data_IF_067809083757
#
_entry.id   IF_067809083757
#
_cell.length_a   1.000
_cell.length_b   1.000
_cell.length_c   1.000
_cell.angle_alpha   90.00
_cell.angle_beta   90.00
_cell.angle_gamma   90.00
#
_symmetry.space_group_name_H-M   'P 1'
#
loop_
_entity.id
_entity.type
_entity.pdbx_description
1 polymer ?
#
# COMPACT_ATOMS: atom_id res chain seq x y z
N UNK A 1 9.98 -6.12 -1.81
CA UNK A 1 8.76 -5.60 -1.28
C UNK A 1 8.54 -4.32 -2.15
N UNK A 2 7.27 -4.10 -2.78
CA UNK A 2 7.28 -2.85 -3.60
C UNK A 2 6.16 -1.76 -2.49
N UNK A 3 6.56 -0.50 -3.19
CA UNK A 3 5.72 0.71 -1.80
C UNK A 3 4.33 1.19 -2.83
N UNK A 4 3.79 1.58 -1.69
CA UNK A 4 2.45 1.90 -2.53
C UNK A 4 2.23 3.51 -3.25
N UNK A 5 1.87 3.70 -4.08
CA UNK A 5 1.14 4.88 -4.40
C UNK A 5 1.12 6.22 -3.30
N UNK A 6 2.15 7.27 -3.30
CA UNK A 6 1.71 7.80 -1.92
C UNK A 6 1.15 9.57 -2.30
N UNK A 7 0.95 9.87 -3.81
CA UNK A 7 0.30 11.00 -4.05
C UNK A 7 -0.77 11.56 -3.74
N UNK A 8 -1.89 10.52 -3.10
CA UNK A 8 -2.90 10.91 -2.48
C UNK A 8 -2.60 11.66 -0.95
N UNK A 9 -1.45 11.51 -0.48
CA UNK A 9 -1.50 11.57 1.14
C UNK A 9 -0.99 13.18 1.06
N UNK A 10 0.03 13.76 -0.24
CA UNK A 10 0.19 15.00 -0.24
C UNK A 10 -0.46 16.45 0.04
N UNK A 11 -1.91 16.16 -0.39
CA UNK A 11 -2.58 17.69 -0.23
C UNK A 11 -3.39 17.13 1.19
N UNK A 12 -4.00 16.00 2.10
CA UNK A 12 -4.38 16.22 3.00
C UNK A 12 -3.35 16.52 4.33
N UNK A 13 -1.93 15.76 3.77
CA UNK A 13 -0.81 16.15 4.47
C UNK A 13 -0.19 17.99 5.14
N UNK A 14 -0.91 18.36 3.72
CA UNK A 14 -0.64 20.10 4.11
C UNK A 14 -1.79 20.79 4.28
N UNK A 15 -2.87 20.02 5.09
CA UNK A 15 -4.24 20.63 5.44
C UNK A 15 -4.13 21.13 7.32
N UNK A 16 -3.83 22.04 7.71
CA UNK A 16 -3.65 22.37 8.89
C UNK A 16 -4.17 21.63 10.03
N UNK A 17 -4.31 21.30 10.80
CA UNK A 17 -4.97 20.53 11.68
C UNK A 17 -5.33 18.89 11.34
N UNK A 18 -5.29 18.85 10.30
CA UNK A 18 -5.58 17.22 9.47
C UNK A 18 -4.69 16.25 10.33
N UNK A 19 -5.15 15.35 10.40
CA UNK A 19 -4.42 13.72 10.68
C UNK A 19 -4.59 13.16 9.65
N UNK A 20 -3.49 12.60 8.98
CA UNK A 20 -3.54 11.21 8.18
C UNK A 20 -3.80 9.93 9.16
N UNK A 21 -3.63 8.64 8.53
CA UNK A 21 -4.24 7.63 9.13
C UNK A 21 -3.70 6.79 9.35
N UNK A 22 -3.19 5.85 10.37
CA UNK A 22 -2.02 5.13 10.62
C UNK A 22 -1.29 4.17 9.45
N UNK A 23 -2.22 3.89 8.79
CA UNK A 23 -1.70 3.03 7.47
C UNK A 23 -1.25 3.82 6.58
N UNK A 24 -1.64 5.14 6.32
CA UNK A 24 -0.96 5.98 5.41
C UNK A 24 0.41 6.62 5.91
N UNK A 25 0.67 6.58 6.65
CA UNK A 25 1.83 7.18 7.72
C UNK A 25 2.84 6.05 8.10
N UNK A 26 2.43 5.01 7.61
CA UNK A 26 3.13 3.65 7.87
C UNK A 26 3.45 3.67 6.52
N UNK A 27 2.98 3.65 5.45
CA UNK A 27 3.12 3.37 3.42
C UNK A 27 4.14 4.66 3.46
N UNK A 28 4.18 5.69 4.36
CA UNK A 28 5.33 6.65 4.31
C UNK A 28 5.98 6.30 4.69
N UNK A 29 6.69 6.14 5.88
CA UNK A 29 7.50 5.26 6.48
C UNK A 29 8.34 4.17 5.73
N UNK A 30 7.63 3.24 4.83
CA UNK A 30 7.92 1.79 4.29
C UNK A 30 8.42 2.75 3.08
N UNK A 31 7.62 3.90 2.24
CA UNK A 31 8.47 4.22 0.85
C UNK A 31 9.97 5.38 1.51
N UNK A 32 9.79 6.06 2.90
CA UNK A 32 11.32 6.65 2.68
C UNK A 32 12.47 5.69 3.29
N UNK A 33 11.66 4.16 3.77
CA UNK A 33 12.96 3.41 3.98
C UNK A 33 13.31 2.74 2.24
N UNK A 34 12.77 2.49 1.36
CA UNK A 34 12.74 2.27 0.08
C UNK A 34 12.99 2.95 -0.87
N UNK A 35 13.05 3.87 -0.64
CA UNK A 35 14.07 5.27 -1.15
C UNK A 35 15.96 5.58 -0.65
N UNK A 36 15.54 5.30 0.41
CA UNK A 36 17.33 5.18 0.73
C UNK A 36 18.12 3.86 0.59
N UNK A 37 17.48 2.75 0.85
CA UNK A 37 18.00 1.41 -0.20
C UNK A 37 18.23 1.73 -1.21
N UNK A 38 17.13 1.82 -2.43
CA UNK A 38 17.65 2.42 -3.48
C UNK A 38 19.18 3.77 -3.70
N UNK A 39 19.06 4.42 -2.93
CA UNK A 39 19.81 5.54 -2.83
C UNK A 39 21.49 5.04 -2.78
N UNK A 40 21.20 3.84 -1.68
CA UNK A 40 22.41 3.15 -1.27
C UNK A 40 22.56 1.74 -2.30
N UNK A 41 22.00 1.28 -3.08
CA UNK A 41 22.25 0.63 -4.44
C UNK A 41 23.21 1.50 -5.10
N UNK A 42 22.60 2.72 -5.43
CA UNK A 42 23.28 3.00 -6.53
C UNK A 42 24.59 3.93 -6.09
N UNK A 43 24.54 4.45 -4.86
CA UNK A 43 25.91 5.18 -4.39
C UNK A 43 26.42 4.18 -4.53
N UNK A 44 26.91 3.18 -3.90
CA UNK A 44 27.93 1.65 -3.56
C UNK A 44 28.49 1.71 -5.22
N UNK A 45 27.85 2.10 -6.11
CA UNK A 45 29.06 1.73 -7.43
C UNK A 45 29.45 2.55 -7.61
N UNK A 46 29.28 4.12 -7.41
CA UNK A 46 30.07 5.27 -7.40
C UNK A 46 31.62 5.49 -6.14
N UNK A 47 31.46 4.36 -5.32
CA UNK A 47 32.53 4.48 -4.65
C UNK A 47 33.76 3.82 -4.83
N UNK A 48 33.76 2.75 -5.28
CA UNK A 48 34.63 0.93 -5.40
C UNK A 48 35.82 1.70 -6.14
N UNK A 49 36.80 2.48 -5.65
CA UNK A 49 37.68 2.91 -5.63
C UNK A 49 38.92 1.61 -5.27
N UNK A 50 38.50 0.79 -4.93
CA UNK A 50 39.62 -0.78 -4.87
C UNK A 50 40.22 -0.91 -5.88
N UNK A 51 41.31 -0.90 -5.83
CA UNK A 51 42.33 -1.17 -7.05
C UNK A 51 42.68 -2.75 -7.37
N UNK A 52 41.97 -3.60 -6.69
CA UNK A 52 42.00 -5.06 -7.16
C UNK A 52 41.17 -6.11 -7.91
N UNK A 53 39.87 -5.29 -8.76
CA UNK A 53 39.64 -5.84 -9.78
C UNK A 53 38.90 -5.28 -11.40
N UNK A 54 40.33 -5.03 -12.07
CA UNK A 54 40.33 -4.47 -13.36
C UNK A 54 39.35 -4.80 -14.23
N UNK A 55 38.50 -6.03 -13.71
CA UNK A 55 37.19 -6.51 -15.05
C UNK A 55 35.81 -6.04 -14.07
N UNK A 56 35.75 -5.60 -13.16
CA UNK A 56 34.47 -4.98 -12.95
C UNK A 56 33.31 -4.10 -13.79
N UNK A 57 32.86 -4.25 -14.25
CA UNK A 57 32.13 -3.21 -14.78
C UNK A 57 31.58 -1.81 -14.23
N UNK A 58 32.45 -1.12 -14.02
CA UNK A 58 32.02 0.52 -13.52
C UNK A 58 31.53 1.16 -14.21
N UNK A 59 30.19 1.45 -13.94
CA UNK A 59 29.15 2.28 -14.24
C UNK A 59 28.34 2.12 -15.23
N UNK A 60 27.83 1.07 -15.10
CA UNK A 60 27.01 0.15 -16.24
C UNK A 60 25.61 1.22 -16.75
N UNK A 61 25.07 2.36 -15.62
CA UNK A 61 24.14 2.53 -15.71
C UNK A 61 24.36 3.79 -15.01
N UNK A 62 24.72 5.04 -15.78
CA UNK A 62 24.96 6.54 -15.49
C UNK A 62 23.70 7.12 -15.27
N UNK A 63 23.19 6.73 -16.39
CA UNK A 63 21.69 7.61 -16.34
C UNK A 63 20.76 7.05 -15.12
N UNK A 64 20.61 5.98 -14.54
CA UNK A 64 19.79 5.57 -13.63
C UNK A 64 20.29 5.96 -12.36
N UNK A 65 21.98 5.91 -11.98
CA UNK A 65 22.55 6.65 -10.91
C UNK A 65 22.36 8.06 -10.96
N UNK A 66 22.01 8.58 -11.87
CA UNK A 66 21.51 10.18 -12.20
C UNK A 66 20.54 10.75 -11.56
N UNK A 67 19.52 9.45 -11.90
CA UNK A 67 18.15 9.83 -11.27
C UNK A 67 18.02 9.58 -10.00
N UNK A 68 18.71 8.22 -9.39
CA UNK A 68 18.71 7.72 -7.93
C UNK A 68 19.34 8.86 -7.23
N UNK A 69 20.65 10.27 -7.37
CA UNK A 69 20.75 10.98 -6.89
C UNK A 69 20.28 11.67 -6.68
N UNK A 70 18.94 12.10 -7.45
CA UNK A 70 18.10 13.45 -7.11
C UNK A 70 16.52 12.94 -6.55
N UNK A 71 16.86 11.87 -6.16
CA UNK A 71 15.76 11.72 -4.96
C UNK A 71 16.28 12.27 -3.58
N UNK A 72 15.84 12.81 -3.20
CA UNK A 72 15.81 13.62 -1.67
C UNK A 72 16.09 12.72 -0.30
N UNK A 73 16.67 13.32 0.38
CA UNK A 73 17.30 12.26 1.53
C UNK A 73 15.77 12.08 2.82
N UNK A 74 15.02 11.42 3.10
CA UNK A 74 13.83 11.45 3.72
C UNK A 74 13.92 10.63 4.84
N UNK A 75 15.26 10.81 5.64
CA UNK A 75 15.96 10.09 6.59
C UNK A 75 15.12 10.68 8.14
N UNK A 76 15.28 12.23 8.06
CA UNK A 76 13.74 12.83 9.16
C UNK A 76 12.43 12.26 9.41
N UNK A 77 12.05 12.73 7.95
CA UNK A 77 10.73 12.14 7.92
C UNK A 77 10.66 10.98 8.41
N UNK A 78 11.58 10.00 8.10
CA UNK A 78 11.31 8.63 8.52
C UNK A 78 11.84 7.94 9.81
N UNK A 79 12.89 8.95 10.97
CA UNK A 79 13.00 8.66 11.90
C UNK A 79 11.05 9.74 12.78
N UNK A 80 11.07 10.39 12.02
CA UNK A 80 9.53 10.92 13.12
C UNK A 80 8.33 9.83 13.05
N UNK A 81 8.21 9.66 11.58
CA UNK A 81 7.34 8.35 11.34
C UNK A 81 7.70 7.15 12.60
N UNK A 82 9.02 6.84 12.41
CA UNK A 82 9.53 5.48 13.21
C UNK A 82 9.55 5.29 14.35
N UNK A 83 9.55 6.31 15.32
CA UNK A 83 9.35 7.07 16.37
C UNK A 83 8.18 6.89 17.09
N UNK A 84 6.79 7.20 16.47
CA UNK A 84 5.69 7.00 16.84
C UNK A 84 5.18 5.29 16.30
N UNK A 85 5.19 5.05 15.02
CA UNK A 85 5.32 4.12 14.40
C UNK A 85 6.12 2.76 14.94
N UNK A 86 5.59 1.22 15.05
CA UNK A 86 6.68 0.60 14.71
C UNK A 86 6.87 -0.16 13.55
N UNK A 87 7.39 -1.43 13.10
CA UNK A 87 7.81 -2.01 12.03
C UNK A 87 6.65 -2.82 11.71
N UNK A 88 5.34 -3.24 12.33
CA UNK A 88 4.65 -3.93 12.06
C UNK A 88 3.14 -2.79 11.99
N UNK A 89 3.59 -1.47 11.74
CA UNK A 89 2.37 -0.49 11.34
C UNK A 89 1.67 -0.04 12.82
N UNK A 90 2.18 -1.05 14.00
CA UNK A 90 1.07 -0.35 15.29
C UNK A 90 1.98 0.86 15.80
N UNK A 91 0.82 1.71 16.70
CA UNK A 91 1.07 2.62 17.78
C UNK A 91 2.40 1.92 18.41
N UNK A 92 3.59 2.78 18.61
CA UNK A 92 4.44 2.54 19.80
C UNK A 92 3.54 2.78 21.04
N UNK A 93 4.09 1.56 22.09
CA UNK A 93 3.70 1.81 23.66
C UNK A 93 4.11 3.52 24.07
N UNK A 94 3.35 4.12 23.65
CA UNK A 94 3.93 5.97 24.32
C UNK A 94 3.38 5.67 25.35
N UNK A 95 4.30 6.62 26.63
CA UNK A 95 3.78 7.30 27.88
C UNK A 95 2.38 7.60 28.08
N UNK A 96 2.05 8.50 27.17
CA UNK A 96 0.50 9.10 27.13
C UNK A 96 -0.36 7.96 26.98
N UNK A 97 -0.22 6.99 26.12
CA UNK A 97 -1.26 6.13 25.59
C UNK A 97 -1.12 4.91 26.97
N UNK A 98 -0.11 4.76 27.27
CA UNK A 98 -0.14 3.52 28.46
C UNK A 98 -0.82 3.83 29.60
N UNK A 99 -0.75 5.18 29.81
CA UNK A 99 -1.31 5.78 30.94
C UNK A 99 -2.71 5.35 30.76
N UNK A 100 -3.23 6.18 29.64
CA UNK A 100 -4.68 5.46 29.32
C UNK A 100 -5.58 3.99 29.28
N UNK A 101 -4.41 3.56 28.94
CA UNK A 101 -4.65 1.85 28.89
C UNK A 101 -4.64 1.24 30.08
N UNK A 102 -3.16 1.82 30.71
CA UNK A 102 -3.32 1.30 31.98
C UNK A 102 -4.47 1.30 33.20
N UNK A 103 -5.43 2.78 33.10
CA UNK A 103 -6.19 3.37 33.77
C UNK A 103 -8.20 2.15 32.84
N UNK A 104 -7.90 2.46 31.90
CA UNK A 104 -8.94 1.54 31.18
C UNK A 104 -8.88 -0.04 31.83
N UNK A 105 -7.93 -0.92 31.98
CA UNK A 105 -7.46 -1.94 32.24
C UNK A 105 -7.92 -2.32 34.22
N UNK A 106 -7.23 -0.98 35.05
CA UNK A 106 -8.11 -0.92 36.03
C UNK A 106 -9.57 -0.78 36.48
N UNK A 107 -10.54 0.17 35.37
CA UNK A 107 -11.83 0.53 35.28
C UNK A 107 -12.60 -0.80 34.79
N UNK A 108 -11.82 -1.47 34.14
CA UNK A 108 -12.37 -2.74 33.50
C UNK A 108 -12.32 -3.65 34.69
N UNK A 109 -11.35 -3.83 35.77
CA UNK A 109 -11.29 -4.86 36.63
C UNK A 109 -11.78 -4.56 38.13
N UNK A 110 -11.87 -3.31 38.46
CA UNK A 110 -13.20 -2.78 39.20
C UNK A 110 -14.81 -3.10 38.96
N UNK A 111 -15.00 -2.80 37.53
CA UNK A 111 -16.59 -3.50 37.30
C UNK A 111 -16.35 -4.83 37.37
N UNK A 112 -15.42 -5.98 36.86
CA UNK A 112 -15.00 -7.03 37.32
C UNK A 112 -15.98 -7.63 38.51
N UNK A 113 -15.08 -6.85 39.10
CA UNK A 113 -15.25 -6.99 40.65
C UNK A 113 -16.65 -6.58 41.51
N UNK A 114 -17.03 -5.37 40.99
CA UNK A 114 -18.07 -5.26 41.02
C UNK A 114 -19.54 -6.14 40.94
N UNK A 115 -19.47 -6.67 39.55
CA UNK A 115 -20.26 -7.96 38.79
C UNK A 115 -20.43 -8.95 39.73
N UNK A 116 -18.56 -9.30 40.12
CA UNK A 116 -18.76 -10.59 40.91
C UNK A 116 -19.07 -10.48 42.06
N UNK A 117 -19.17 -9.01 43.25
CA UNK A 117 -19.46 -9.12 44.35
C UNK A 117 -21.44 -9.40 44.32
N UNK A 118 -21.90 -8.78 43.08
CA UNK A 118 -23.62 -9.63 42.95
C UNK A 118 -23.63 -10.80 42.50
N UNK A 119 -23.21 -11.50 41.49
CA UNK A 119 -23.51 -13.10 41.33
C UNK A 119 -23.02 -13.82 42.52
N UNK A 120 -21.65 -13.77 43.44
CA UNK A 120 -21.31 -14.83 44.71
C UNK A 120 -22.10 -13.86 45.61
N UNK A 121 -22.94 -13.06 45.81
CA UNK A 121 -24.19 -13.09 47.02
C UNK A 121 -25.27 -13.99 46.82
N UNK A 122 -25.07 -14.67 47.95
CA UNK A 122 -26.12 -15.48 48.36
C UNK A 122 -27.33 -15.45 49.00
N UNK A 123 -27.87 -14.16 49.00
CA UNK A 123 -29.12 -13.62 48.91
C UNK A 123 -29.63 -13.16 47.36
N UNK A 124 -29.16 -13.18 46.27
CA UNK A 124 -28.97 -13.05 44.86
C UNK A 124 -29.20 -14.34 44.20
N UNK A 125 -28.58 -15.48 44.61
CA UNK A 125 -28.28 -16.46 44.17
C UNK A 125 -29.95 -16.84 43.14
N UNK A 126 -30.65 -16.75 43.84
CA UNK A 126 -32.33 -17.59 43.55
C UNK A 126 -32.70 -16.43 42.91
N UNK A 127 -32.04 -14.86 42.40
CA UNK A 127 -32.92 -14.27 41.55
C UNK A 127 -31.72 -14.16 39.89
N UNK A 128 -30.67 -14.51 40.11
CA UNK A 128 -30.00 -14.59 39.04
C UNK A 128 -30.32 -15.88 37.95
N UNK A 129 -30.77 -15.28 36.50
CA UNK A 129 -30.69 -16.60 35.90
C UNK A 129 -29.37 -16.94 35.25
N UNK A 130 -28.13 -16.74 35.74
CA UNK A 130 -26.96 -16.95 35.12
C UNK A 130 -26.00 -16.60 35.90
N UNK A 131 -25.22 -17.59 36.65
CA UNK A 131 -24.04 -17.09 37.68
C UNK A 131 -22.92 -15.50 36.80
N UNK A 132 -23.09 -16.01 34.70
CA UNK A 132 -22.01 -15.39 34.19
C UNK A 132 -23.04 -14.14 33.71
N UNK A 133 -21.96 -12.70 34.06
CA UNK A 133 -22.61 -11.79 33.81
C UNK A 133 -22.88 -11.66 31.93
N UNK A 134 -23.82 -10.84 31.92
CA UNK A 134 -24.45 -10.82 30.17
C UNK A 134 -23.19 -9.35 29.84
N UNK A 135 -22.86 -9.74 28.69
CA UNK A 135 -22.39 -8.64 27.49
C UNK A 135 -24.01 -7.83 27.00
N UNK A 136 -24.50 -6.69 27.43
CA UNK A 136 -25.44 -5.97 26.25
C UNK A 136 -24.61 -4.61 26.75
N UNK A 137 -24.60 -3.51 25.00
CA UNK A 137 -24.29 -2.30 24.49
C UNK A 137 -23.39 -2.15 25.16
N UNK A 138 -22.04 -3.46 24.95
CA UNK A 138 -20.95 -2.87 25.83
C UNK A 138 -20.74 -3.13 27.02
N UNK A 139 -21.41 -3.06 27.58
CA UNK A 139 -21.62 -2.91 29.41
C UNK A 139 -22.04 -4.70 29.67
N UNK A 140 -21.74 -4.61 30.76
CA UNK A 140 -21.47 -5.84 31.67
C UNK A 140 -22.81 -5.87 32.52
N UNK A 141 -23.45 -7.17 32.57
CA UNK A 141 -25.11 -6.72 32.76
C UNK A 141 -25.16 -7.92 33.50
N UNK A 142 -26.40 -8.14 34.63
CA UNK A 142 -26.39 -9.16 35.32
C UNK A 142 -27.91 -9.87 34.56
N UNK A 143 -28.33 -10.88 34.58
CA UNK A 143 -29.28 -11.60 34.26
C UNK A 143 -30.00 -11.99 35.19
N UNK A 144 -31.08 -11.34 35.33
CA UNK A 144 -32.67 -11.21 36.67
C UNK A 144 -33.61 -11.71 36.29
N UNK A 145 -34.08 -13.03 36.60
CA UNK A 145 -35.46 -12.92 36.41
C UNK A 145 -36.67 -12.37 36.70
N UNK A 146 -37.39 -12.35 35.93
CA UNK A 146 -38.33 -11.19 35.95
C UNK A 146 -38.54 -11.08 36.89
N UNK A 147 -39.38 -12.35 38.06
CA UNK A 147 -40.44 -11.74 39.12
C UNK A 147 -39.29 -11.35 40.87
N UNK A 148 -37.92 -11.35 39.90
CA UNK A 148 -36.52 -10.61 41.26
C UNK A 148 -36.12 -9.19 40.73
N UNK A 149 -36.84 -8.85 39.43
CA UNK A 149 -35.92 -7.51 38.79
C UNK A 149 -35.85 -6.45 39.99
N UNK A 150 -36.84 -6.55 41.33
CA UNK A 150 -36.70 -5.92 42.39
C UNK A 150 -35.47 -5.58 43.46
N UNK A 151 -35.12 -6.66 43.54
CA UNK A 151 -33.62 -7.35 44.03
C UNK A 151 -32.80 -7.05 44.30
N UNK A 152 -32.10 -6.19 43.04
CA UNK A 152 -30.89 -5.15 42.31
C UNK A 152 -31.41 -4.05 41.73
N UNK A 153 -31.29 -3.03 42.20
CA UNK A 153 -30.90 -1.70 41.77
C UNK A 153 -30.11 -1.44 40.49
N UNK A 154 -30.53 -0.37 39.86
CA UNK A 154 -29.99 -0.35 38.35
C UNK A 154 -30.61 -0.20 36.66
N UNK A 155 -29.83 -0.19 36.39
CA UNK A 155 -30.82 0.48 34.54
C UNK A 155 -30.95 -1.13 34.17
N UNK A 156 -32.24 -1.00 33.55
CA UNK A 156 -32.93 -2.18 32.51
C UNK A 156 -32.46 -2.00 31.15
N UNK A 157 -31.49 -2.70 30.14
CA UNK A 157 -30.69 -2.31 29.06
C UNK A 157 -31.90 -3.54 28.04
N UNK A 158 -32.09 -4.46 28.52
CA UNK A 158 -33.17 -5.84 27.44
C UNK A 158 -33.80 -6.60 28.55
N UNK A 159 -35.13 -7.16 27.71
CA UNK A 159 -36.34 -7.89 28.27
C UNK A 159 -35.87 -9.31 27.20
N UNK A 160 -35.63 -10.48 27.94
CA UNK A 160 -35.53 -11.30 27.40
C UNK A 160 -37.12 -11.80 26.21
N UNK A 161 -37.04 -12.37 24.99
CA UNK A 161 -37.80 -12.76 24.06
C UNK A 161 -38.66 -12.92 24.68
N UNK A 162 -38.79 -13.84 26.01
CA UNK A 162 -39.57 -14.70 26.81
C UNK A 162 -40.38 -14.13 27.50
N UNK A 163 -39.65 -12.71 28.45
CA UNK A 163 -40.02 -11.62 29.41
C UNK A 163 -39.69 -12.56 30.76
N UNK A 164 -38.97 -13.74 30.72
CA UNK A 164 -38.42 -14.35 31.76
C UNK A 164 -37.36 -13.68 32.12
N UNK A 165 -36.43 -13.45 31.60
CA UNK A 165 -35.37 -12.64 32.32
C UNK A 165 -34.97 -11.09 32.31
N UNK A 166 -34.56 -10.64 33.11
CA UNK A 166 -34.29 -9.36 32.83
C UNK A 166 -32.36 -8.85 32.64
N UNK A 167 -32.08 -7.74 31.88
CA UNK A 167 -30.60 -7.52 32.04
C UNK A 167 -30.51 -6.28 32.76
N UNK A 168 -29.81 -6.29 33.98
CA UNK A 168 -29.86 -5.32 34.69
C UNK A 168 -28.12 -4.98 34.78
N UNK A 169 -27.96 -3.41 34.37
CA UNK A 169 -26.63 -3.18 34.73
C UNK A 169 -26.53 -1.87 36.62
N UNK A 170 -26.17 -2.75 37.58
CA UNK A 170 -25.91 -2.44 38.81
C UNK A 170 -25.95 -0.68 38.97
N UNK A 171 -26.40 0.05 39.38
CA UNK A 171 -26.14 1.29 39.74
C UNK A 171 -24.72 1.60 40.30
N UNK A 172 -23.89 0.46 41.03
CA UNK A 172 -22.72 0.59 41.25
C UNK A 172 -22.12 0.15 40.27
N UNK A 173 -22.20 -0.64 39.20
CA UNK A 173 -21.58 -0.69 37.76
C UNK A 173 -21.62 0.60 36.88
N UNK A 174 -22.91 1.36 36.34
CA UNK A 174 -22.85 1.99 35.64
C UNK A 174 -22.02 3.43 35.83
N UNK A 175 -21.63 3.67 37.44
CA UNK A 175 -20.48 4.55 37.00
C UNK A 175 -19.46 4.36 36.39
N UNK A 176 -18.67 3.11 36.77
CA UNK A 176 -17.59 2.27 36.43
C UNK A 176 -17.90 2.37 34.86
N UNK A 177 -18.58 1.60 34.44
CA UNK A 177 -19.30 1.97 32.67
C UNK A 177 -19.14 3.14 32.46
N UNK A 178 -19.68 4.26 32.70
CA UNK A 178 -19.63 5.68 32.26
C UNK A 178 -18.36 6.00 32.19
N UNK A 179 -17.27 5.80 32.97
CA UNK A 179 -15.89 6.42 33.55
C UNK A 179 -15.24 5.11 32.37
N UNK A 180 -15.53 3.73 31.79
CA UNK A 180 -14.89 3.64 31.06
C UNK A 180 -14.96 4.17 29.71
N UNK A 181 -16.19 4.14 29.34
CA UNK A 181 -16.07 5.30 28.32
C UNK A 181 -15.49 6.53 27.84
N UNK A 182 -15.81 6.92 29.01
CA UNK A 182 -14.78 8.64 29.16
C UNK A 182 -13.52 8.25 29.08
N UNK A 183 -12.91 7.24 29.77
CA UNK A 183 -11.40 7.31 28.91
C UNK A 183 -11.06 6.18 27.42
N UNK A 184 -11.67 5.29 27.37
CA UNK A 184 -11.80 5.04 25.93
C UNK A 184 -11.71 6.00 24.83
N UNK A 185 -12.78 6.92 24.73
CA UNK A 185 -12.73 8.17 24.29
C UNK A 185 -11.62 9.32 24.49
N UNK A 186 -11.45 9.02 25.65
CA UNK A 186 -9.82 9.78 25.73
C UNK A 186 -8.48 9.00 25.13
N UNK A 187 -8.80 8.01 25.07
CA UNK A 187 -7.54 7.12 24.10
C UNK A 187 -7.76 7.37 22.77
N UNK A 188 -9.40 7.59 21.99
CA UNK A 188 -9.24 7.95 20.66
C UNK A 188 -8.71 9.34 20.23
N UNK A 189 -9.16 10.08 21.65
CA UNK A 189 -8.80 11.71 21.18
C UNK A 189 -7.04 12.15 20.74
N UNK A 190 -6.68 10.99 22.23
CA UNK A 190 -5.22 11.09 22.52
C UNK A 190 -4.19 10.75 21.44
N UNK A 191 -4.68 9.23 20.42
CA UNK A 191 -4.46 8.41 19.47
C UNK A 191 -4.30 9.81 18.05
N UNK A 192 -5.40 10.47 18.20
CA UNK A 192 -5.83 11.60 16.87
C UNK A 192 -5.02 12.35 17.28
N UNK A 193 -4.51 13.28 18.40
CA UNK A 193 -3.81 14.31 18.79
C UNK A 193 -2.29 13.78 18.45
N UNK A 194 -1.68 12.37 18.73
CA UNK A 194 -0.42 12.27 18.00
C UNK A 194 -0.59 11.89 16.59
N UNK A 195 -1.41 10.91 16.01
CA UNK A 195 -1.40 11.27 14.87
C UNK A 195 -1.29 12.67 13.50
N UNK A 196 -1.98 13.56 14.13
CA UNK A 196 -1.79 15.02 13.97
C UNK A 196 -0.85 15.43 14.03
N UNK A 197 -0.11 15.47 15.30
CA UNK A 197 1.34 16.06 15.06
C UNK A 197 2.23 15.63 14.32
N UNK A 198 2.19 14.22 13.90
CA UNK A 198 3.08 13.64 13.20
C UNK A 198 2.87 14.15 11.71
N UNK A 199 1.59 13.92 11.32
CA UNK A 199 1.57 14.65 10.33
C UNK A 199 2.20 16.28 9.80
N UNK A 200 1.71 17.02 10.82
CA UNK A 200 1.91 18.17 11.00
C UNK A 200 3.69 18.59 10.91
N UNK A 201 4.34 17.70 11.44
CA UNK A 201 5.76 17.23 10.98
C UNK A 201 5.96 17.21 10.20
N UNK A 202 5.61 16.24 9.06
CA UNK A 202 5.52 15.80 7.84
C UNK A 202 5.51 16.82 6.94
N UNK A 203 4.32 17.63 6.84
CA UNK A 203 4.56 18.46 6.25
C UNK A 203 4.88 19.45 5.61
N UNK A 204 6.55 19.55 5.97
CA UNK A 204 7.39 20.29 5.68
C UNK A 204 8.29 19.50 4.53
N UNK A 205 8.32 18.29 4.76
CA UNK A 205 8.82 16.99 3.30
C UNK A 205 7.87 16.66 2.43
N UNK A 206 6.50 17.86 2.58
CA UNK A 206 5.81 17.34 0.94
C UNK A 206 6.37 17.54 -0.30
N UNK A 207 7.01 18.40 -0.52
CA UNK A 207 7.74 18.67 -1.89
C UNK A 207 8.92 17.66 -1.99
N UNK A 208 9.76 17.05 -0.92
CA UNK A 208 10.68 15.96 -1.06
C UNK A 208 10.04 14.85 -1.01
N UNK A 209 8.64 14.51 -0.55
CA UNK A 209 7.78 13.29 -1.08
C UNK A 209 7.49 12.89 -2.25
N UNK A 210 7.08 14.57 -2.87
CA UNK A 210 6.74 14.65 -4.35
C UNK A 210 7.56 14.28 -5.18
N UNK A 211 8.84 14.84 -4.95
CA UNK A 211 9.62 14.83 -5.69
C UNK A 211 10.66 13.28 -5.74
N UNK A 212 10.68 12.85 -4.54
CA UNK A 212 10.96 11.13 -4.54
C UNK A 212 10.14 10.38 -5.15
N UNK A 213 9.19 10.58 -5.32
CA UNK A 213 7.85 9.48 -5.87
C UNK A 213 7.97 9.65 -7.05
N UNK A 214 8.13 10.62 -8.02
CA UNK A 214 8.67 11.40 -9.00
C UNK A 214 9.49 10.08 -9.12
N UNK A 215 10.71 10.46 -9.08
CA UNK A 215 12.24 9.89 -9.32
C UNK A 215 11.99 7.94 -9.19
N UNK A 216 11.09 7.96 -8.38
CA UNK A 216 11.28 6.62 -7.78
C UNK A 216 9.89 5.87 -9.04
N UNK A 217 9.16 6.35 -9.59
CA UNK A 217 8.48 6.38 -10.69
C UNK A 217 9.04 5.96 -12.03
N UNK A 218 9.78 6.63 -12.15
CA UNK A 218 10.83 6.99 -13.15
C UNK A 218 11.79 6.01 -13.19
N UNK A 219 12.26 5.10 -12.01
CA UNK A 219 12.91 4.01 -11.74
C UNK A 219 12.37 2.84 -11.87
N UNK A 220 11.55 2.83 -11.77
CA UNK A 220 10.54 1.48 -11.68
C UNK A 220 9.99 1.80 -12.75
N UNK A 221 9.43 2.54 -13.68
CA UNK A 221 9.00 2.68 -15.28
C UNK A 221 10.53 1.78 -16.01
N UNK A 222 11.92 2.73 -15.85
CA UNK A 222 13.03 1.91 -16.43
C UNK A 222 12.91 0.73 -16.17
N UNK A 223 12.97 0.14 -15.11
CA UNK A 223 13.00 -1.37 -14.66
C UNK A 223 11.80 -1.95 -14.82
N UNK A 224 10.72 -1.63 -15.24
CA UNK A 224 9.78 -2.87 -15.82
C UNK A 224 10.11 -2.88 -17.39
N UNK A 225 10.45 -1.93 -17.86
CA UNK A 225 10.35 -2.20 -19.42
C UNK A 225 11.90 -3.09 -19.64
N UNK A 226 13.16 -2.56 -19.04
CA UNK A 226 14.27 -3.48 -18.85
C UNK A 226 13.94 -4.93 -18.51
N UNK A 227 13.10 -5.49 -17.48
CA UNK A 227 12.44 -6.53 -17.36
C UNK A 227 11.65 -7.15 -18.37
N UNK A 228 10.88 -6.26 -19.29
CA UNK A 228 9.36 -6.71 -20.28
C UNK A 228 10.21 -7.11 -21.43
N UNK A 229 11.80 -6.66 -21.69
CA UNK A 229 12.61 -6.41 -22.75
C UNK A 229 13.69 -7.63 -22.72
N UNK A 230 14.28 -8.29 -21.43
CA UNK A 230 14.95 -9.08 -21.20
C UNK A 230 13.89 -10.70 -21.40
N UNK A 231 12.71 -10.44 -20.18
CA UNK A 231 11.56 -11.44 -20.48
C UNK A 231 11.29 -12.11 -21.94
N UNK A 232 11.25 -11.40 -22.53
CA UNK A 232 10.05 -11.41 -24.23
C UNK A 232 11.69 -11.18 -25.11
N UNK A 233 12.60 -11.18 -25.12
CA UNK A 233 13.68 -11.39 -25.63
C UNK A 233 13.83 -10.27 -26.84
N UNK A 234 13.47 -8.88 -26.38
CA UNK A 234 13.62 -8.03 -27.50
C UNK A 234 14.42 -6.92 -27.53
N UNK A 235 14.42 -6.12 -28.34
CA UNK A 235 15.37 -5.17 -28.92
C UNK A 235 15.07 -3.83 -29.33
N UNK A 236 15.31 -2.31 -29.14
CA UNK A 236 15.24 -1.39 -29.37
C UNK A 236 15.19 -1.51 -31.20
N UNK A 237 13.59 -0.98 -31.47
CA UNK A 237 14.00 -0.87 -32.72
C UNK A 237 14.51 0.33 -33.33
N UNK A 238 15.55 0.18 -34.41
CA UNK A 238 16.19 0.82 -35.27
C UNK A 238 15.33 2.32 -35.93
N UNK A 239 15.32 3.77 -35.30
CA UNK A 239 14.13 4.47 -35.84
C UNK A 239 15.55 5.35 -36.70
N UNK A 240 14.85 5.64 -38.21
CA UNK A 240 15.58 6.01 -39.33
C UNK A 240 15.06 7.07 -39.59
N UNK A 241 15.94 8.43 -39.93
CA UNK A 241 15.48 9.84 -40.27
C UNK A 241 14.98 9.80 -41.42
N UNK A 242 14.01 9.67 -41.78
CA UNK A 242 13.27 10.57 -43.10
C UNK A 242 11.98 10.10 -43.33
N UNK A 243 11.22 10.83 -44.28
CA UNK A 243 10.06 10.55 -44.83
C UNK A 243 9.36 9.52 -45.02
N UNK A 244 10.20 8.36 -45.61
CA UNK A 244 9.11 7.23 -46.15
C UNK A 244 10.01 5.83 -45.84
N UNK A 245 10.75 5.48 -44.56
CA UNK A 245 11.57 4.26 -44.16
C UNK A 245 10.30 3.50 -43.88
N UNK A 246 10.24 2.02 -45.14
CA UNK A 246 9.17 1.13 -44.59
C UNK A 246 9.71 0.72 -43.40
N UNK A 247 8.61 -0.10 -42.33
CA UNK A 247 8.88 -1.13 -41.10
C UNK A 247 9.66 -2.12 -42.01
N UNK A 248 10.37 -2.58 -41.23
CA UNK A 248 11.50 -3.56 -41.09
C UNK A 248 11.12 -4.38 -39.69
N UNK A 249 10.10 -5.53 -39.47
CA UNK A 249 10.22 -6.47 -38.80
C UNK A 249 10.68 -7.36 -38.97
N UNK A 250 12.08 -8.23 -37.96
CA UNK A 250 12.76 -9.83 -38.08
C UNK A 250 12.48 -10.08 -36.56
N UNK A 251 12.15 -11.40 -37.45
CA UNK A 251 11.59 -12.58 -36.33
C UNK A 251 10.34 -12.07 -35.16
N UNK A 252 9.82 -10.78 -35.31
CA UNK A 252 8.93 -10.05 -34.64
C UNK A 252 7.66 -11.34 -34.03
N UNK A 253 7.25 -11.22 -32.60
CA UNK A 253 6.74 -12.19 -32.21
C UNK A 253 5.68 -11.20 -31.54
N UNK A 254 4.33 -11.74 -31.14
CA UNK A 254 3.03 -10.96 -30.64
C UNK A 254 3.60 -11.30 -29.01
N UNK A 255 3.86 -9.86 -28.23
CA UNK A 255 4.19 -10.24 -26.50
C UNK A 255 3.27 -11.18 -25.70
N UNK A 256 2.05 -10.61 -26.28
CA UNK A 256 0.59 -11.38 -25.47
C UNK A 256 0.62 -13.18 -26.00
N UNK A 257 0.98 -13.64 -27.03
CA UNK A 257 1.27 -14.95 -27.18
C UNK A 257 2.35 -15.77 -26.30
N UNK A 258 3.46 -15.15 -25.88
CA UNK A 258 4.60 -15.68 -25.36
C UNK A 258 5.07 -16.61 -26.04
N UNK A 259 5.84 -17.76 -25.21
CA UNK A 259 6.42 -19.27 -26.32
C UNK A 259 6.17 -19.58 -27.37
N UNK A 260 4.30 -19.56 -27.18
CA UNK A 260 3.52 -19.98 -28.52
C UNK A 260 3.71 -18.68 -29.52
N UNK A 261 4.15 -17.55 -29.41
CA UNK A 261 3.85 -16.84 -30.87
C UNK A 261 5.03 -17.47 -31.47
N UNK A 262 4.20 -17.70 -33.35
CA UNK A 262 5.22 -17.74 -33.99
C UNK A 262 5.83 -16.30 -34.78
N UNK A 263 6.95 -16.25 -34.56
CA UNK A 263 8.14 -15.32 -35.27
C UNK A 263 7.58 -15.02 -36.81
N UNK A 264 7.69 -13.88 -37.38
CA UNK A 264 7.03 -13.07 -38.03
C UNK A 264 7.85 -12.35 -38.96
N UNK A 265 8.55 -12.22 -39.98
CA UNK A 265 9.14 -11.46 -40.92
C UNK A 265 8.47 -10.52 -41.88
N UNK A 266 8.24 -9.12 -41.68
CA UNK A 266 7.17 -8.21 -42.45
C UNK A 266 8.71 -7.20 -43.14
N UNK A 267 8.43 -6.84 -44.29
CA UNK A 267 9.56 -6.06 -45.05
C UNK A 267 8.74 -5.54 -45.95
N UNK A 268 8.33 -4.15 -46.05
CA UNK A 268 7.62 -2.80 -47.13
C UNK A 268 9.01 -2.73 -47.94
N UNK A 269 9.16 -3.69 -49.07
CA UNK A 269 10.33 -3.94 -49.90
C UNK A 269 11.16 -2.28 -50.48
N UNK A 270 12.19 -1.91 -50.78
CA UNK A 270 12.38 -0.71 -51.18
C UNK A 270 12.18 -0.55 -52.69
N UNK A 271 12.93 -1.96 -53.30
CA UNK A 271 12.45 -2.37 -55.08
C UNK A 271 11.40 -2.10 -55.58
N UNK A 272 10.32 -0.54 -55.24
CA UNK A 272 9.63 -0.65 -56.90
C UNK A 272 10.49 0.18 -57.32
N UNK A 273 10.11 0.13 -58.80
CA UNK A 273 10.69 0.97 -60.27
C UNK A 273 11.22 2.36 -59.73
N UNK A 274 10.19 2.88 -58.94
CA UNK A 274 10.14 4.29 -58.50
C UNK A 274 10.88 4.82 -57.49
N UNK A 275 11.31 4.21 -56.67
CA UNK A 275 12.20 4.17 -55.26
C UNK A 275 11.81 4.77 -54.32
N UNK A 276 10.24 4.69 -54.65
CA UNK A 276 9.83 5.14 -53.83
C UNK A 276 9.05 4.16 -52.08
N UNK A 277 9.32 2.94 -52.70
CA UNK A 277 9.28 1.49 -51.97
C UNK A 277 7.67 1.22 -51.68
N UNK A 278 7.34 0.15 -51.52
CA UNK A 278 5.35 -0.52 -51.37
C UNK A 278 4.31 0.12 -50.03
N UNK A 279 3.71 1.26 -50.01
CA UNK A 279 2.86 2.15 -48.91
C UNK A 279 1.79 0.80 -48.43
N UNK A 280 1.28 -0.35 -49.19
CA UNK A 280 0.18 -0.71 -48.98
C UNK A 280 0.80 -2.33 -49.19
N UNK A 281 0.86 -3.03 -47.44
CA UNK A 281 0.68 -4.33 -47.44
C UNK A 281 -0.67 -5.01 -47.65
N UNK A 282 -0.86 -6.38 -48.49
CA UNK A 282 -1.80 -6.77 -48.78
C UNK A 282 -1.66 -8.33 -48.04
N UNK A 283 -2.12 -8.58 -47.00
CA UNK A 283 -2.19 -9.83 -46.09
C UNK A 283 -3.45 -11.09 -46.30
N UNK A 284 -3.24 -11.70 -46.99
CA UNK A 284 -4.07 -12.65 -47.56
C UNK A 284 -4.09 -14.18 -46.96
N UNK A 285 -4.96 -15.08 -46.98
CA UNK A 285 -5.12 -16.63 -46.68
C UNK A 285 -6.04 -16.89 -45.26
N UNK A 286 -6.19 -18.30 -44.64
CA UNK A 286 -7.35 -18.70 -44.35
C UNK A 286 -7.14 -18.37 -43.24
N UNK A 287 -8.72 -18.01 -42.20
CA UNK A 287 -8.51 -17.21 -41.09
C UNK A 287 -8.15 -18.08 -39.89
N UNK A 288 -7.83 -18.85 -39.81
CA UNK A 288 -6.67 -19.68 -38.80
C UNK A 288 -5.16 -19.16 -39.54
N UNK A 289 -4.53 -18.46 -40.49
CA UNK A 289 -3.41 -18.48 -40.93
C UNK A 289 -2.81 -17.26 -40.20
N UNK A 290 -3.20 -16.57 -38.90
CA UNK A 290 -2.58 -15.78 -38.42
C UNK A 290 -2.50 -14.27 -38.91
N UNK A 291 -3.74 -14.12 -39.69
CA UNK A 291 -3.37 -12.78 -40.75
C UNK A 291 -3.77 -11.47 -39.50
N UNK A 292 -4.84 -12.04 -38.65
CA UNK A 292 -5.07 -10.17 -37.32
C UNK A 292 -4.19 -11.12 -36.42
N UNK A 293 -3.45 -11.76 -36.20
CA UNK A 293 -2.09 -11.39 -35.55
C UNK A 293 -1.05 -11.20 -35.57
N UNK A 294 -0.88 -11.17 -37.26
CA UNK A 294 0.58 -10.44 -38.17
C UNK A 294 -0.10 -8.72 -38.11
N UNK A 295 -1.17 -8.34 -38.26
CA UNK A 295 -1.75 -6.93 -38.39
C UNK A 295 -1.61 -5.85 -36.84
N UNK A 296 -2.60 -7.52 -35.76
CA UNK A 296 -1.97 -6.57 -34.49
C UNK A 296 -0.74 -6.13 -34.40
N UNK A 297 0.00 -7.64 -34.59
CA UNK A 297 1.65 -7.31 -34.21
C UNK A 297 2.21 -6.34 -34.67
N UNK A 298 2.19 -5.98 -35.85
CA UNK A 298 2.82 -4.67 -36.64
C UNK A 298 2.32 -3.30 -36.07
N UNK A 299 0.98 -3.17 -35.52
CA UNK A 299 0.37 -2.19 -34.95
C UNK A 299 0.60 -1.94 -33.53
N UNK A 300 0.53 -3.08 -32.27
CA UNK A 300 1.54 -3.05 -31.42
C UNK A 300 2.87 -2.53 -31.16
N UNK A 301 3.70 -3.30 -32.55
CA UNK A 301 5.17 -2.80 -32.32
C UNK A 301 5.61 -1.01 -32.81
N UNK A 302 4.58 -0.20 -33.61
CA UNK A 302 4.40 0.80 -33.58
C UNK A 302 4.36 1.66 -32.67
N UNK A 303 3.17 1.18 -32.01
CA UNK A 303 2.84 1.67 -30.68
C UNK A 303 3.75 1.15 -29.52
N UNK A 304 4.63 0.64 -29.20
CA UNK A 304 5.94 0.14 -28.20
C UNK A 304 6.94 0.80 -28.85
N UNK A 305 7.56 0.89 -29.84
CA UNK A 305 8.18 1.89 -30.63
C UNK A 305 8.08 3.24 -30.28
N UNK A 306 7.02 4.13 -30.51
CA UNK A 306 6.80 5.42 -30.41
C UNK A 306 6.59 5.69 -29.25
N UNK A 307 6.39 4.64 -27.63
CA UNK A 307 6.65 4.53 -26.41
C UNK A 307 7.68 4.82 -26.04
N UNK A 308 9.06 4.27 -26.87
CA UNK A 308 10.24 4.09 -26.55
C UNK A 308 10.20 2.76 -25.67
N UNK A 309 9.54 1.74 -25.98
CA UNK A 309 9.56 0.28 -25.36
C UNK A 309 10.35 -0.49 -26.46
N UNK A 310 10.74 -1.67 -25.98
CA UNK A 310 11.58 -2.29 -26.83
C UNK A 310 10.35 -3.52 -27.17
N UNK A 311 10.82 -3.95 -28.53
CA UNK A 311 10.18 -5.09 -29.33
C UNK A 311 10.28 -6.45 -29.37
N UNK A 312 9.79 -7.51 -28.81
CA UNK A 312 9.95 -9.18 -29.17
C UNK A 312 10.43 -9.18 -30.86
N UNK A 313 11.41 -8.89 -31.36
CA UNK A 313 12.10 -9.20 -32.19
C UNK A 313 13.25 -9.49 -32.28
N UNK A 314 13.86 -10.04 -33.71
CA UNK A 314 15.85 -10.05 -33.82
C UNK A 314 16.26 -8.64 -34.44
N UNK A 315 17.09 -7.88 -33.82
CA UNK A 315 18.64 -6.85 -34.44
C UNK A 315 18.03 -6.54 -35.52
N UNK A 316 18.23 -5.17 -35.82
CA UNK A 316 17.87 -4.64 -37.26
C UNK A 316 16.12 -4.45 -38.02
N UNK A 317 15.44 -4.69 -36.46
CA UNK A 317 13.88 -4.43 -36.37
C UNK A 317 14.00 -3.09 -36.38
#
# INVERSE_FOLDING_TARGET
>A
RGWEPIKHLFKPMQIPGNALELEDLYNLGIFCKITKDIKEVFSVNSNSTDHINKNSNQNKTPLLSEIANEIPFLEVAENHIFKIIDEKGELRDLPEIRAIKQNIKKIRNEIESVIKSFTNNVELKDALQSEVPALRQDRQVLAIKANHRGKVKGIVHEVSGSGQTVFIEPDEAVRKNNELIQEEFRLHQEIKRILRELTSSLAEFAEDFKLAEEKMLDLDTSYAVARFGIESYCVFAQTCSGYFQSPILKQARHPLLGKKAIPIDVEFSKEANDGKGHRVLIITGPNTGGKTVTLKTIALFAMLNQTGFPVPAKEGT
#
